data_IF_957380843313
#
_entry.id   IF_957380843313
#
_cell.length_a   1.000
_cell.length_b   1.000
_cell.length_c   1.000
_cell.angle_alpha   90.00
_cell.angle_beta   90.00
_cell.angle_gamma   90.00
#
_symmetry.space_group_name_H-M   'P 1'
#
loop_
_entity.id
_entity.type
_entity.pdbx_description
1 polymer ?
#
# COMPACT_ATOMS: atom_id res chain seq x y z
N UNK A 1 -14.18 -13.96 12.09
CA UNK A 1 -14.46 -13.23 10.72
C UNK A 1 -14.62 -11.95 11.73
N UNK A 2 -14.13 -11.30 10.35
CA UNK A 2 -13.24 -10.08 10.96
C UNK A 2 -14.39 -8.58 10.81
N UNK A 3 -14.50 -8.42 12.42
CA UNK A 3 -15.90 -7.38 12.66
C UNK A 3 -15.85 -6.01 12.24
N UNK A 4 -15.81 -6.18 10.32
CA UNK A 4 -16.38 -4.88 9.82
C UNK A 4 -17.46 -3.91 10.16
N UNK A 5 -16.90 -2.99 10.32
CA UNK A 5 -17.70 -1.89 10.57
C UNK A 5 -18.23 -0.37 9.22
N UNK A 6 -17.50 -0.55 8.67
CA UNK A 6 -17.87 0.12 7.52
C UNK A 6 -16.95 -0.14 6.03
N UNK A 7 -17.21 0.29 5.31
CA UNK A 7 -16.55 0.09 3.60
C UNK A 7 -16.74 1.43 2.72
N UNK A 8 -15.50 0.85 2.24
CA UNK A 8 -15.21 2.75 0.80
C UNK A 8 -16.19 1.91 -0.59
N UNK A 9 -16.15 2.75 -1.43
CA UNK A 9 -16.40 2.62 -2.85
C UNK A 9 -15.03 1.77 -3.59
N UNK A 10 -15.59 1.49 -4.01
CA UNK A 10 -13.76 0.31 -4.97
C UNK A 10 -13.64 2.03 -5.56
N UNK A 11 -12.12 1.46 -5.74
CA UNK A 11 -11.44 2.76 -6.49
C UNK A 11 -10.62 2.00 -7.25
N UNK A 12 -10.50 2.47 -8.33
CA UNK A 12 -9.22 1.55 -9.73
C UNK A 12 -8.11 2.71 -9.96
N UNK A 13 -7.08 1.79 -9.11
CA UNK A 13 -5.96 2.18 -9.58
C UNK A 13 -5.15 2.49 -10.98
N UNK A 14 -5.38 3.35 -11.62
CA UNK A 14 -5.15 2.25 -13.47
C UNK A 14 -2.96 2.38 -13.07
N UNK A 15 -2.30 3.36 -12.29
CA UNK A 15 -1.26 3.61 -12.43
C UNK A 15 -0.55 2.34 -11.81
N UNK A 16 -0.94 1.62 -10.92
CA UNK A 16 -0.32 1.06 -9.86
C UNK A 16 -0.93 -0.60 -10.47
N UNK A 17 -2.19 -0.98 -10.96
CA UNK A 17 -2.92 -1.29 -12.04
C UNK A 17 -3.64 -2.53 -11.20
N UNK A 18 -4.23 -2.05 -10.39
CA UNK A 18 -4.84 -2.58 -9.26
C UNK A 18 -6.41 -1.73 -8.74
N UNK A 19 -7.08 -2.67 -8.38
CA UNK A 19 -8.34 -2.18 -7.44
C UNK A 19 -8.22 -2.06 -6.21
N UNK A 20 -8.38 -0.87 -5.31
CA UNK A 20 -8.83 -1.44 -4.10
C UNK A 20 -10.02 -0.75 -3.39
N UNK A 21 -9.96 -1.44 -2.32
CA UNK A 21 -11.27 -0.98 -1.35
C UNK A 21 -11.06 -1.02 0.28
N UNK A 22 -11.34 -0.03 0.84
CA UNK A 22 -11.39 0.11 2.23
C UNK A 22 -11.90 -0.53 2.97
N UNK A 23 -11.64 -1.32 4.20
CA UNK A 23 -12.62 -1.97 4.82
C UNK A 23 -12.22 -1.13 6.25
N UNK A 24 -12.73 -0.67 7.43
CA UNK A 24 -12.68 -0.35 9.00
C UNK A 24 -13.25 -1.34 9.67
N UNK A 25 -13.28 -2.10 10.47
CA UNK A 25 -13.58 -2.75 11.51
C UNK A 25 -14.07 -1.94 13.18
N UNK A 26 -14.55 -2.19 14.11
CA UNK A 26 -15.18 -2.01 15.30
C UNK A 26 -14.10 -1.26 15.37
N UNK A 27 -12.74 -1.91 15.80
CA UNK A 27 -11.36 -1.20 16.72
C UNK A 27 -10.91 -0.20 15.43
N UNK A 28 -11.03 0.56 14.47
CA UNK A 28 -10.97 1.26 13.63
C UNK A 28 -9.32 0.63 12.87
N UNK A 29 -8.95 -0.13 12.76
CA UNK A 29 -8.51 -1.20 11.93
C UNK A 29 -8.36 -0.98 10.39
N UNK A 30 -7.29 -0.64 9.23
CA UNK A 30 -7.84 -0.23 8.22
C UNK A 30 -7.44 -1.30 7.96
N UNK A 31 -8.58 -2.24 6.86
CA UNK A 31 -7.53 -3.19 6.08
C UNK A 31 -8.09 -2.66 4.49
N UNK A 32 -6.89 -2.98 3.86
CA UNK A 32 -7.25 -2.07 2.34
C UNK A 32 -6.90 -3.61 1.59
N UNK A 33 -8.01 -3.93 0.92
CA UNK A 33 -8.13 -5.27 0.24
C UNK A 33 -7.89 -4.82 -1.51
N UNK A 34 -6.76 -5.61 -2.16
CA UNK A 34 -5.92 -5.46 -3.44
C UNK A 34 -6.81 -6.04 -4.42
N UNK A 35 -6.85 -6.07 -5.45
CA UNK A 35 -7.69 -6.71 -6.36
C UNK A 35 -6.68 -6.30 -7.94
N UNK A 36 -6.08 -7.43 -8.65
CA UNK A 36 -5.51 -6.83 -10.05
C UNK A 36 -6.86 -6.57 -11.05
N UNK A 37 -6.02 -5.27 -11.26
CA UNK A 37 -6.86 -4.70 -12.72
C UNK A 37 -6.02 -4.37 -13.93
N UNK A 38 -6.21 -5.08 -14.82
CA UNK A 38 -5.43 -5.76 -16.03
C UNK A 38 -4.20 -6.75 -15.91
N UNK A 39 -3.83 -7.56 -17.10
CA UNK A 39 -3.03 -8.14 -17.17
C UNK A 39 -1.34 -7.73 -16.57
N UNK A 40 -0.55 -8.51 -15.94
CA UNK A 40 0.65 -8.54 -15.88
C UNK A 40 0.92 -7.85 -14.42
N UNK A 41 -0.08 -8.10 -13.54
CA UNK A 41 -0.60 -7.56 -11.81
C UNK A 41 0.72 -7.48 -11.45
N UNK A 42 0.91 -6.85 -10.09
CA UNK A 42 1.85 -6.74 -9.16
C UNK A 42 1.21 -7.57 -7.83
N UNK A 43 0.06 -8.19 -7.98
CA UNK A 43 -0.42 -8.89 -6.77
C UNK A 43 -0.51 -10.65 -7.28
N UNK A 44 -0.53 -10.45 -9.06
CA UNK A 44 -0.51 -12.18 -9.63
C UNK A 44 0.26 -13.08 -8.71
N UNK A 45 1.43 -12.75 -8.29
CA UNK A 45 1.54 -13.75 -7.85
C UNK A 45 1.80 -13.98 -6.37
N UNK A 46 1.57 -13.12 -5.80
CA UNK A 46 0.50 -13.64 -4.26
C UNK A 46 -0.43 -13.81 -4.62
N UNK A 47 -1.38 -13.88 -5.40
CA UNK A 47 -2.36 -14.68 -5.51
C UNK A 47 -2.61 -15.91 -6.23
N UNK A 48 -1.79 -16.66 -6.88
CA UNK A 48 -1.43 -17.65 -7.64
C UNK A 48 -0.55 -18.95 -6.43
N UNK A 49 0.06 -18.47 -5.47
CA UNK A 49 0.98 -19.36 -4.56
C UNK A 49 0.22 -18.93 -3.36
N UNK A 50 -1.22 -18.47 -3.08
CA UNK A 50 -1.26 -18.36 -1.67
C UNK A 50 -0.77 -17.75 -0.37
N UNK A 51 0.25 -17.11 -0.93
CA UNK A 51 1.78 -16.37 -0.29
C UNK A 51 1.49 -15.33 -0.06
N UNK A 52 1.75 -14.35 1.24
CA UNK A 52 1.90 -12.82 1.03
C UNK A 52 0.41 -12.02 1.39
N UNK A 53 -0.39 -13.19 1.71
CA UNK A 53 -2.13 -12.75 1.93
C UNK A 53 -2.11 -11.17 2.74
N UNK A 54 -1.15 -11.07 3.98
CA UNK A 54 -0.99 -9.77 3.45
C UNK A 54 0.58 -9.36 3.04
N UNK A 55 -0.28 -8.38 2.51
CA UNK A 55 0.78 -7.94 0.97
C UNK A 55 2.11 -6.78 1.35
N UNK A 56 1.51 -5.89 2.30
CA UNK A 56 2.10 -4.75 3.15
C UNK A 56 1.65 -4.11 4.49
N UNK A 57 2.12 -3.22 4.67
CA UNK A 57 1.35 -2.61 5.76
C UNK A 57 2.36 -0.98 5.44
N UNK A 58 1.31 -0.08 5.33
CA UNK A 58 0.82 1.13 5.04
C UNK A 58 1.27 2.32 6.45
N UNK A 59 1.60 3.41 6.45
CA UNK A 59 2.00 4.57 7.12
C UNK A 59 1.86 5.66 6.31
N UNK A 60 0.88 6.42 6.39
CA UNK A 60 0.72 7.43 6.55
C UNK A 60 1.84 8.48 7.03
N UNK A 61 2.81 9.52 6.57
CA UNK A 61 4.26 9.97 6.93
C UNK A 61 4.42 11.36 6.52
N UNK A 62 4.12 12.37 7.30
CA UNK A 62 4.90 13.91 7.18
C UNK A 62 6.66 13.48 7.03
N UNK A 63 6.92 14.94 6.06
CA UNK A 63 8.20 15.09 5.43
C UNK A 63 8.80 14.10 4.73
N UNK A 64 7.61 13.17 3.58
CA UNK A 64 7.77 12.33 2.86
C UNK A 64 8.94 11.94 2.32
N UNK A 65 9.68 13.17 1.69
CA UNK A 65 11.05 12.84 0.98
C UNK A 65 12.15 12.70 1.91
N UNK A 66 12.02 13.41 3.12
CA UNK A 66 13.00 13.15 4.28
C UNK A 66 12.95 11.42 4.74
N UNK A 67 11.66 11.11 5.21
CA UNK A 67 11.50 9.79 5.24
C UNK A 67 12.09 8.65 4.27
N UNK A 68 11.78 9.22 3.04
CA UNK A 68 12.10 8.24 2.17
C UNK A 68 14.05 8.01 1.74
N UNK A 69 14.36 8.98 2.35
CA UNK A 69 15.47 9.24 2.61
C UNK A 69 16.68 8.32 3.85
N UNK A 70 15.53 8.82 4.86
CA UNK A 70 15.72 8.24 6.60
C UNK A 70 15.58 6.39 6.03
N UNK A 71 14.82 5.44 5.71
CA UNK A 71 14.56 4.44 5.10
C UNK A 71 15.85 3.51 4.54
N UNK A 72 16.08 4.87 2.96
CA UNK A 72 17.43 4.07 2.15
C UNK A 72 18.46 4.02 3.24
N UNK A 73 18.82 4.67 4.43
CA UNK A 73 20.29 4.83 5.07
C UNK A 73 19.93 3.60 6.10
N UNK A 74 18.65 3.50 6.45
CA UNK A 74 18.66 1.92 7.58
C UNK A 74 19.01 0.69 6.96
N UNK A 75 19.02 0.56 5.24
CA UNK A 75 18.91 -0.79 4.47
C UNK A 75 17.64 -0.81 4.09
N UNK A 76 16.69 -0.12 3.73
CA UNK A 76 15.15 -0.68 3.63
C UNK A 76 15.19 -0.30 1.78
N UNK A 77 15.19 -1.28 1.15
CA UNK A 77 15.47 -1.70 -0.87
C UNK A 77 14.07 -0.44 -0.82
N UNK A 78 14.13 0.41 -1.92
CA UNK A 78 13.32 1.09 -2.44
C UNK A 78 12.55 -0.11 -3.72
N UNK A 79 11.00 0.08 -3.76
CA UNK A 79 10.71 -0.86 -4.70
C UNK A 79 10.27 -0.18 -6.15
N UNK A 80 10.40 0.85 -6.13
CA UNK A 80 10.06 1.83 -7.35
C UNK A 80 10.52 3.29 -6.64
N UNK A 81 10.25 4.18 -7.51
CA UNK A 81 9.97 5.75 -7.48
C UNK A 81 8.79 6.03 -6.82
N UNK A 82 8.56 6.93 -6.03
CA UNK A 82 7.49 7.60 -5.40
C UNK A 82 6.00 7.89 -6.69
N UNK A 83 5.03 7.46 -6.33
CA UNK A 83 4.36 7.67 -7.60
C UNK A 83 3.05 8.23 -6.76
N UNK A 84 1.85 9.46 -7.76
CA UNK A 84 0.49 9.27 -6.95
C UNK A 84 -0.38 8.34 -7.35
N UNK A 85 -1.41 7.89 -6.32
CA UNK A 85 -1.83 7.36 -5.61
C UNK A 85 -4.00 7.82 -5.79
N UNK A 86 -4.64 7.81 -6.47
CA UNK A 86 -6.11 7.93 -6.45
C UNK A 86 -6.64 7.72 -5.25
N UNK A 87 -6.50 6.42 -4.21
CA UNK A 87 -6.73 6.00 -3.49
C UNK A 87 -6.45 6.98 -2.26
N UNK A 88 -5.47 7.80 -2.05
CA UNK A 88 -5.08 8.57 -1.13
C UNK A 88 -5.11 10.38 -1.96
N UNK A 89 -6.04 10.82 -2.87
CA UNK A 89 -6.32 11.60 -3.44
C UNK A 89 -5.10 12.35 -4.01
N UNK A 90 -4.61 11.63 -4.97
CA UNK A 90 -3.23 12.24 -5.44
C UNK A 90 -2.34 12.61 -4.54
N UNK A 91 -1.72 11.46 -2.98
CA UNK A 91 -0.83 11.79 -2.83
C UNK A 91 0.05 10.69 -3.01
N UNK A 92 1.41 10.95 -3.07
CA UNK A 92 2.93 10.23 -3.21
C UNK A 92 2.89 8.70 -2.49
N UNK A 93 2.91 7.58 -2.97
CA UNK A 93 3.02 6.43 -2.33
C UNK A 93 4.71 5.99 -2.52
N UNK A 94 5.20 5.19 -1.96
CA UNK A 94 6.58 4.97 -2.56
C UNK A 94 6.74 3.20 -1.82
N UNK A 95 7.09 2.00 -1.86
CA UNK A 95 7.02 0.71 -1.10
C UNK A 95 8.41 0.62 -1.26
N UNK A 96 9.12 -0.21 -0.08
CA UNK A 96 10.00 -0.27 0.57
C UNK A 96 10.11 -1.67 0.89
N UNK A 97 11.12 -2.75 0.68
CA UNK A 97 11.24 -4.35 1.44
C UNK A 97 12.31 -3.75 2.76
N UNK A 98 11.74 -4.27 3.70
CA UNK A 98 12.75 -3.78 5.25
C UNK A 98 13.74 -4.92 4.97
N UNK A 99 14.82 -5.22 6.07
CA UNK A 99 15.74 -6.17 5.91
C UNK A 99 15.21 -7.52 6.21
N UNK A 100 14.04 -7.35 7.49
CA UNK A 100 13.12 -8.46 7.72
C UNK A 100 12.35 -8.76 6.72
N UNK A 101 12.29 -8.59 5.58
CA UNK A 101 11.67 -9.77 4.63
C UNK A 101 9.80 -8.97 4.38
N UNK A 102 9.74 -7.97 5.35
CA UNK A 102 8.48 -7.17 5.03
C UNK A 102 8.35 -5.55 4.15
N UNK A 103 7.32 -5.48 3.56
CA UNK A 103 6.77 -4.87 2.47
C UNK A 103 6.25 -3.77 3.36
N UNK A 104 6.31 -2.67 3.14
CA UNK A 104 6.19 -1.22 3.75
C UNK A 104 5.62 -0.12 2.82
N UNK A 105 4.99 0.41 2.49
CA UNK A 105 4.34 1.44 2.14
C UNK A 105 4.44 3.34 2.44
N UNK A 106 4.56 4.11 2.44
CA UNK A 106 4.91 5.09 3.08
C UNK A 106 4.05 5.53 1.78
N UNK A 107 2.71 6.67 2.12
CA UNK A 107 1.74 7.60 2.03
C UNK A 107 2.19 8.96 2.78
N UNK A 108 2.08 9.83 1.28
CA UNK A 108 2.48 11.25 1.98
C UNK A 108 1.38 11.92 2.34
N UNK A 109 1.29 12.34 4.01
CA UNK A 109 0.13 13.42 4.11
C UNK A 109 0.23 14.73 3.42
N UNK A 110 -0.45 15.12 2.96
CA UNK A 110 -0.71 16.40 2.69
C UNK A 110 -1.03 17.58 3.88
N UNK A 111 -0.02 17.79 4.14
CA UNK A 111 -0.54 19.38 5.63
C UNK A 111 -1.08 20.54 4.57
#
# INVERSE_FOLDING_TARGET
MFPISSESSVIHEPLHRVSVQFLYDVDSICYELIAPNGENNPVDNSLSNNKNLLNHVAYKVGEFDKKIADYRKIGCLPLGNPKPSVAFSGARVMFFLLPIGIIVELIEEKN
#
